data_IF_066560612495
#
_entry.id   IF_066560612495
#
_cell.length_a   1.000
_cell.length_b   1.000
_cell.length_c   1.000
_cell.angle_alpha   90.00
_cell.angle_beta   90.00
_cell.angle_gamma   90.00
#
_symmetry.space_group_name_H-M   'P 1'
#
loop_
_entity.id
_entity.type
_entity.pdbx_description
1 polymer ?
#
# COMPACT_ATOMS: atom_id res chain seq x y z
N UNK A 1 0.02 -53.08 8.84
CA UNK A 1 0.84 -51.99 8.53
C UNK A 1 -0.29 -50.93 8.84
N UNK A 2 -0.18 -50.66 10.19
CA UNK A 2 0.77 -49.33 10.71
C UNK A 2 1.37 -48.49 10.19
N UNK A 3 1.27 -47.65 10.43
CA UNK A 3 2.58 -46.29 10.39
C UNK A 3 2.01 -45.13 8.98
N UNK A 4 1.91 -43.98 9.59
CA UNK A 4 2.03 -42.85 9.35
C UNK A 4 2.61 -42.14 8.24
N UNK A 5 1.85 -40.94 7.91
CA UNK A 5 2.20 -39.61 8.36
C UNK A 5 1.68 -38.53 7.34
N UNK A 6 1.20 -37.80 7.51
CA UNK A 6 1.09 -36.08 7.85
C UNK A 6 1.72 -35.69 6.83
N UNK A 7 1.12 -34.60 5.88
CA UNK A 7 1.29 -33.61 5.29
C UNK A 7 0.47 -33.12 5.75
N UNK A 8 0.38 -31.98 6.33
CA UNK A 8 1.06 -30.70 7.14
C UNK A 8 0.57 -30.04 5.96
N UNK A 9 -0.94 -29.30 5.86
CA UNK A 9 -0.99 -27.84 6.43
C UNK A 9 0.27 -27.21 6.29
N UNK A 10 0.30 -27.39 5.12
CA UNK A 10 0.82 -25.86 4.70
C UNK A 10 0.33 -24.43 4.38
N UNK A 11 -0.46 -24.51 5.54
CA UNK A 11 -0.78 -23.24 6.12
C UNK A 11 -0.18 -22.01 6.04
N UNK A 12 1.13 -21.47 5.29
CA UNK A 12 1.82 -20.57 4.51
C UNK A 12 0.41 -19.40 5.15
N UNK A 13 0.30 -18.80 6.23
CA UNK A 13 -0.21 -17.39 6.27
C UNK A 13 -0.49 -16.58 5.63
N UNK A 14 -0.88 -16.72 4.33
CA UNK A 14 -1.34 -15.45 3.75
C UNK A 14 -1.33 -14.78 4.50
N UNK A 15 -0.02 -13.54 4.63
CA UNK A 15 -0.01 -12.13 5.03
C UNK A 15 -0.63 -11.41 3.84
N UNK A 16 -1.76 -11.19 3.14
CA UNK A 16 -1.60 -10.36 2.78
C UNK A 16 -1.72 -8.85 3.20
N UNK A 17 -0.88 -8.56 2.98
CA UNK A 17 0.30 -7.51 3.54
C UNK A 17 -0.36 -5.95 3.94
N UNK A 18 -1.00 -6.22 4.94
CA UNK A 18 -1.25 -4.54 4.98
C UNK A 18 -0.25 -3.63 5.72
N UNK A 19 0.13 -2.24 5.34
CA UNK A 19 1.22 -1.70 5.84
C UNK A 19 0.42 -0.19 6.53
N UNK A 20 0.70 0.08 7.35
CA UNK A 20 0.87 1.79 7.47
C UNK A 20 1.82 2.68 6.54
N UNK A 21 1.03 3.67 6.60
CA UNK A 21 0.99 5.16 5.88
C UNK A 21 1.06 6.07 7.32
N UNK A 22 2.10 7.33 7.39
CA UNK A 22 1.76 8.42 8.43
C UNK A 22 2.48 9.56 7.60
N UNK A 23 3.29 9.52 6.43
CA UNK A 23 3.80 10.49 6.05
C UNK A 23 3.14 9.84 4.07
N UNK A 24 2.63 10.87 3.33
CA UNK A 24 2.59 11.44 2.17
C UNK A 24 3.43 13.19 1.86
N UNK A 25 4.30 12.67 0.95
CA UNK A 25 5.25 13.76 0.38
C UNK A 25 5.36 13.70 -1.35
N UNK A 26 5.23 15.08 -1.56
CA UNK A 26 5.75 14.88 -2.88
C UNK A 26 6.66 14.81 -3.61
N UNK A 27 6.81 14.22 -4.97
CA UNK A 27 7.94 13.87 -5.61
C UNK A 27 8.73 15.14 -5.89
N UNK A 28 9.63 15.58 -5.67
CA UNK A 28 10.46 16.02 -6.18
C UNK A 28 10.53 16.21 -7.97
N UNK A 29 9.96 17.69 -8.19
CA UNK A 29 9.74 17.97 -9.76
C UNK A 29 8.39 17.61 -10.84
N UNK A 30 7.47 16.89 -9.59
CA UNK A 30 6.11 16.15 -10.03
C UNK A 30 5.11 17.58 -9.10
N UNK A 31 3.80 17.52 -9.34
CA UNK A 31 2.73 18.06 -9.32
C UNK A 31 1.45 17.24 -8.30
N UNK A 32 1.23 15.67 -9.32
CA UNK A 32 0.70 15.07 -8.78
C UNK A 32 1.24 13.33 -8.82
N UNK A 33 2.54 13.00 -8.55
CA UNK A 33 2.99 12.33 -7.88
C UNK A 33 3.86 12.02 -6.27
N UNK A 34 3.36 11.32 -5.63
CA UNK A 34 3.22 11.19 -4.24
C UNK A 34 4.03 9.65 -3.75
N UNK A 35 4.85 10.00 -2.65
CA UNK A 35 5.59 8.85 -2.12
C UNK A 35 5.03 8.68 -0.92
N UNK A 36 4.44 8.06 -0.61
CA UNK A 36 4.01 7.48 0.91
C UNK A 36 4.38 6.17 1.56
N UNK A 37 5.04 6.77 3.16
CA UNK A 37 5.73 5.87 3.85
C UNK A 37 5.20 5.58 5.25
N UNK A 38 6.30 4.75 6.28
CA UNK A 38 5.96 5.62 7.42
C UNK A 38 6.83 5.66 8.04
N UNK A 39 7.29 6.89 8.76
CA UNK A 39 8.58 7.43 9.02
C UNK A 39 9.06 6.76 10.46
N UNK A 40 8.68 5.67 10.72
CA UNK A 40 8.33 5.10 12.20
C UNK A 40 9.19 3.58 11.56
N UNK A 41 8.47 3.57 10.07
CA UNK A 41 9.29 1.81 10.00
C UNK A 41 9.32 1.55 8.15
N UNK A 42 10.17 0.92 8.00
CA UNK A 42 10.64 0.84 6.24
C UNK A 42 10.41 0.41 5.74
N UNK A 43 9.52 -1.18 6.23
CA UNK A 43 9.45 -2.40 5.73
C UNK A 43 8.42 -2.29 4.39
N UNK A 44 7.57 -1.32 3.68
CA UNK A 44 6.66 -0.84 3.21
C UNK A 44 6.50 0.40 2.48
N UNK A 45 7.00 0.80 1.29
CA UNK A 45 6.65 1.78 0.67
C UNK A 45 5.39 1.86 -0.79
N UNK A 46 5.19 3.34 -1.06
CA UNK A 46 4.27 3.17 -2.01
C UNK A 46 4.30 4.21 -2.80
N UNK A 47 3.94 4.20 -4.30
CA UNK A 47 3.99 5.96 -5.06
C UNK A 47 3.04 5.52 -5.65
N UNK A 48 1.51 6.82 -5.40
CA UNK A 48 0.52 7.18 -5.81
C UNK A 48 0.86 8.18 -7.36
N UNK A 49 1.23 8.02 -8.58
CA UNK A 49 1.41 8.71 -9.92
C UNK A 49 0.08 8.81 -10.38
N UNK A 50 -0.75 10.00 -10.35
CA UNK A 50 -2.01 11.00 -10.81
C UNK A 50 -1.15 11.68 -12.53
N UNK A 51 -0.07 11.82 -12.30
CA UNK A 51 0.77 12.47 -13.36
C UNK A 51 1.24 12.44 -14.79
N UNK A 52 1.29 10.93 -14.41
CA UNK A 52 1.73 10.12 -15.56
C UNK A 52 0.83 9.67 -16.10
N UNK A 53 1.12 9.57 -17.95
CA UNK A 53 -0.03 8.78 -19.33
C UNK A 53 -0.52 7.84 -18.72
N UNK A 54 0.12 7.12 -17.48
CA UNK A 54 -0.75 5.70 -16.73
C UNK A 54 -0.71 6.16 -15.87
N UNK A 55 -1.66 6.18 -14.93
CA UNK A 55 -1.90 6.40 -13.68
C UNK A 55 -1.72 5.35 -12.69
N UNK A 56 -0.77 5.13 -11.75
CA UNK A 56 -0.57 4.15 -11.06
C UNK A 56 -0.48 4.20 -9.54
N UNK A 57 -0.98 2.90 -8.85
CA UNK A 57 -0.60 3.16 -7.35
C UNK A 57 0.37 1.30 -7.25
N UNK A 58 1.96 1.94 -6.91
CA UNK A 58 3.08 1.16 -6.76
C UNK A 58 3.35 0.83 -5.57
N UNK A 59 3.50 -0.33 -4.84
CA UNK A 59 3.44 -0.63 -3.63
C UNK A 59 5.27 -1.25 -3.50
N UNK A 60 6.20 -1.26 -2.62
CA UNK A 60 7.21 -1.04 -2.92
C UNK A 60 7.80 -2.00 -1.57
N UNK A 61 8.68 -2.92 -1.42
CA UNK A 61 9.02 -3.42 -0.20
C UNK A 61 10.51 -2.99 0.44
N UNK A 62 10.89 -3.33 1.27
CA UNK A 62 12.15 -2.89 1.78
C UNK A 62 13.33 -2.80 1.20
N UNK A 63 13.45 -3.47 -0.07
CA UNK A 63 14.18 -3.55 -0.98
C UNK A 63 13.97 -2.26 -1.84
N UNK A 64 12.97 -2.01 -2.06
CA UNK A 64 12.25 -0.89 -3.01
C UNK A 64 12.01 -1.55 -4.41
N UNK A 65 11.60 -2.89 -4.33
CA UNK A 65 11.37 -3.67 -5.13
C UNK A 65 9.54 -3.48 -5.09
N UNK A 66 9.10 -3.28 -6.50
CA UNK A 66 8.10 -3.48 -6.74
C UNK A 66 7.45 -4.61 -6.52
N UNK A 67 6.48 -4.45 -5.35
CA UNK A 67 5.57 -5.99 -5.10
C UNK A 67 4.26 -5.80 -5.59
N UNK A 68 3.39 -4.75 -5.87
CA UNK A 68 2.45 -4.55 -6.50
C UNK A 68 2.26 -3.43 -7.49
N UNK A 69 1.74 -3.67 -8.72
CA UNK A 69 1.63 -2.32 -9.44
C UNK A 69 0.25 -2.18 -9.83
N UNK A 70 -0.71 -1.06 -9.44
CA UNK A 70 -2.08 -1.20 -9.82
C UNK A 70 -2.31 -0.12 -10.80
N UNK A 71 -2.98 -0.04 -11.69
CA UNK A 71 -3.12 0.74 -12.89
C UNK A 71 -4.26 1.37 -12.26
N UNK A 72 -4.63 2.79 -12.55
CA UNK A 72 -5.72 3.40 -12.67
C UNK A 72 -6.23 4.50 -13.30
N UNK A 73 -7.47 4.51 -13.18
CA UNK A 73 -8.25 6.09 -13.73
C UNK A 73 -8.03 7.07 -13.33
N UNK A 74 -8.10 8.22 -13.45
CA UNK A 74 -7.89 9.58 -13.13
C UNK A 74 -8.49 9.86 -11.32
N UNK A 75 -9.90 9.36 -11.66
CA UNK A 75 -10.70 9.23 -10.53
C UNK A 75 -10.26 8.23 -9.50
N UNK A 76 -9.95 7.00 -9.65
CA UNK A 76 -9.36 5.94 -8.81
C UNK A 76 -8.56 6.84 -8.39
N UNK A 77 -7.21 7.77 -8.84
CA UNK A 77 -5.92 8.07 -8.20
C UNK A 77 -6.13 8.99 -7.43
N UNK A 78 -7.59 9.87 -7.78
CA UNK A 78 -7.56 11.23 -6.53
C UNK A 78 -8.85 10.62 -5.49
N UNK A 79 -8.73 9.36 -5.73
CA UNK A 79 -10.08 8.94 -4.51
C UNK A 79 -9.02 8.63 -3.71
N UNK A 80 -7.96 7.75 -3.85
CA UNK A 80 -6.98 7.07 -2.93
C UNK A 80 -5.93 8.67 -2.74
N UNK A 81 -5.76 9.61 -3.04
CA UNK A 81 -5.12 11.02 -2.62
C UNK A 81 -5.68 10.92 -1.61
N UNK A 82 -7.30 11.62 -1.63
CA UNK A 82 -8.35 12.50 -0.66
C UNK A 82 -8.68 11.28 0.15
N UNK A 83 -8.87 10.17 0.54
CA UNK A 83 -8.77 9.00 1.18
C UNK A 83 -7.29 9.15 2.41
N UNK A 84 -6.60 9.28 1.92
CA UNK A 84 -4.99 9.15 2.26
C UNK A 84 -4.88 10.53 3.15
N UNK A 85 -4.97 11.44 2.37
CA UNK A 85 -4.96 13.26 2.99
C UNK A 85 -6.08 13.17 4.13
N UNK A 86 -7.06 12.57 3.99
CA UNK A 86 -8.42 12.89 4.97
C UNK A 86 -7.54 12.24 6.41
N UNK A 87 -7.32 10.90 5.57
CA UNK A 87 -6.86 10.43 7.55
C UNK A 87 -5.66 10.60 7.66
N UNK A 88 -4.48 11.47 7.37
CA UNK A 88 -3.61 12.17 7.71
C UNK A 88 -3.76 13.31 8.40
N UNK A 89 -4.47 13.91 7.96
CA UNK A 89 -4.81 15.57 8.52
C UNK A 89 -5.69 15.18 9.93
N UNK A 90 -6.49 14.06 9.94
CA UNK A 90 -7.32 13.69 11.40
C UNK A 90 -5.94 13.56 12.25
N UNK A 91 -4.88 12.80 11.59
CA UNK A 91 -3.79 12.47 12.72
C UNK A 91 -4.06 11.19 12.85
N UNK A 92 -4.57 9.99 11.91
CA UNK A 92 -4.39 8.88 11.77
C UNK A 92 -3.58 8.46 11.31
N UNK A 93 -3.08 7.14 11.01
CA UNK A 93 -2.65 6.37 9.74
C UNK A 93 -3.50 6.06 8.66
N UNK A 94 -2.71 6.07 7.56
CA UNK A 94 -3.53 5.21 6.35
C UNK A 94 -3.28 3.72 6.22
N UNK A 95 -4.12 3.00 5.85
CA UNK A 95 -4.11 1.49 5.94
C UNK A 95 -4.47 1.39 4.83
N UNK A 96 -2.93 0.29 4.06
CA UNK A 96 -2.92 0.03 2.91
C UNK A 96 -3.17 -1.12 2.63
N UNK A 97 -3.97 -1.74 2.39
CA UNK A 97 -3.95 -3.00 1.32
C UNK A 97 -4.06 -3.35 0.30
N UNK A 98 -2.72 -4.54 -0.02
CA UNK A 98 -2.24 -4.58 -1.58
C UNK A 98 -3.83 -5.54 -2.15
N UNK A 99 -4.40 -5.91 -1.18
CA UNK A 99 -5.63 -6.90 -2.42
C UNK A 99 -6.36 -6.04 -2.48
N UNK A 100 -6.59 -4.72 -1.57
CA UNK A 100 -7.75 -3.76 -1.53
C UNK A 100 -7.19 -2.30 -1.30
N UNK A 101 -6.88 -1.49 -2.03
CA UNK A 101 -5.97 -0.36 -2.46
C UNK A 101 -7.19 0.59 -2.20
N UNK A 102 -8.41 0.38 -2.07
CA UNK A 102 -9.26 1.29 -1.85
C UNK A 102 -10.20 1.59 -1.03
N UNK A 103 -9.61 0.61 0.27
CA UNK A 103 -10.45 0.41 1.04
C UNK A 103 -9.98 2.20 2.15
N UNK A 104 -11.01 2.42 3.00
CA UNK A 104 -10.81 3.68 3.74
C UNK A 104 -10.50 3.49 5.21
N UNK A 105 -9.82 2.05 5.34
CA UNK A 105 -9.42 2.23 6.40
C UNK A 105 -8.37 3.38 7.02
N UNK A 106 -8.27 4.16 7.92
CA UNK A 106 -7.60 5.15 8.76
C UNK A 106 -6.92 4.61 9.94
N UNK A 107 -6.83 3.23 9.89
CA UNK A 107 -6.33 2.39 11.40
C UNK A 107 -6.07 1.02 10.47
N UNK A 108 -4.76 0.29 11.06
CA UNK A 108 -4.42 -1.18 10.31
C UNK A 108 -4.72 -2.35 11.39
N UNK A 109 -5.52 -1.99 12.65
CA UNK A 109 -6.38 -2.82 13.43
C UNK A 109 -6.98 -3.83 13.21
#
# INVERSE_FOLDING_TARGET
>A
MKIITLLLLVSTGLCAGQFEINVMEIEPDFALKFNLYNDQQTQQTAVLDCQSFFQKFDIFDKYHQVTHENFLTISECYKIYENTVNCLEAGHVKCIDSSDIFNNKCSCD
#
